data_IF_013837996096
#
_entry.id   IF_013837996096
#
_cell.length_a   1.000
_cell.length_b   1.000
_cell.length_c   1.000
_cell.angle_alpha   90.00
_cell.angle_beta   90.00
_cell.angle_gamma   90.00
#
_symmetry.space_group_name_H-M   'P 1'
#
loop_
_entity.id
_entity.type
_entity.pdbx_description
1 polymer ?
#
# COMPACT_ATOMS: atom_id res chain seq x y z
N UNK A 1 29.78 -47.78 -63.46
CA UNK A 1 30.41 -47.47 -62.21
C UNK A 1 30.27 -46.15 -61.93
N UNK A 2 29.74 -45.65 -61.04
CA UNK A 2 29.96 -44.14 -60.47
C UNK A 2 29.85 -44.25 -59.29
N UNK A 3 31.01 -44.24 -58.64
CA UNK A 3 31.03 -43.96 -57.35
C UNK A 3 30.44 -42.34 -56.66
N UNK A 4 29.28 -42.63 -55.91
CA UNK A 4 28.50 -41.32 -54.95
C UNK A 4 29.32 -41.30 -53.45
N UNK A 5 30.29 -40.11 -53.63
CA UNK A 5 31.20 -39.09 -52.28
C UNK A 5 30.07 -39.60 -51.63
N UNK A 6 30.58 -40.10 -50.60
CA UNK A 6 29.69 -40.41 -49.31
C UNK A 6 30.06 -39.10 -47.97
N UNK A 7 30.96 -38.01 -48.70
CA UNK A 7 31.50 -37.11 -47.70
C UNK A 7 30.57 -35.94 -47.91
N UNK A 8 29.29 -36.05 -48.67
CA UNK A 8 28.64 -34.42 -48.83
C UNK A 8 27.24 -34.81 -47.73
N UNK A 9 26.89 -36.00 -47.30
CA UNK A 9 26.03 -35.74 -46.53
C UNK A 9 26.40 -35.60 -45.15
N UNK A 10 27.50 -35.97 -44.95
CA UNK A 10 27.42 -35.80 -43.39
C UNK A 10 28.03 -34.12 -42.45
N UNK A 11 27.49 -33.32 -43.12
CA UNK A 11 28.27 -31.74 -43.20
C UNK A 11 26.86 -30.98 -43.13
N UNK A 12 25.47 -31.71 -43.70
CA UNK A 12 24.56 -30.52 -43.42
C UNK A 12 23.52 -31.26 -42.75
N UNK A 13 23.89 -32.42 -41.74
CA UNK A 13 23.42 -32.81 -40.78
C UNK A 13 23.94 -32.49 -39.43
N UNK A 14 24.88 -32.17 -39.42
CA UNK A 14 26.00 -30.87 -38.31
C UNK A 14 25.01 -29.68 -37.92
N UNK A 15 25.68 -29.48 -39.16
CA UNK A 15 24.54 -27.80 -39.00
C UNK A 15 23.35 -27.30 -38.54
N UNK A 16 22.50 -28.69 -38.73
CA UNK A 16 20.81 -27.96 -38.44
C UNK A 16 20.79 -28.53 -36.78
N UNK A 17 21.34 -29.34 -36.32
CA UNK A 17 21.58 -29.71 -34.98
C UNK A 17 21.52 -28.33 -34.08
N UNK A 18 23.01 -27.87 -34.66
CA UNK A 18 23.42 -26.76 -33.78
C UNK A 18 22.59 -25.28 -33.87
N UNK A 19 21.66 -25.36 -34.99
CA UNK A 19 21.11 -23.92 -35.35
C UNK A 19 19.60 -24.18 -34.44
N UNK A 20 19.13 -25.43 -33.63
CA UNK A 20 18.16 -26.07 -33.29
C UNK A 20 18.25 -25.49 -31.84
N UNK A 21 19.61 -25.64 -30.93
CA UNK A 21 19.39 -25.92 -30.31
C UNK A 21 20.10 -24.25 -29.57
N UNK A 22 20.71 -23.60 -30.14
CA UNK A 22 20.54 -21.84 -30.28
C UNK A 22 19.41 -21.31 -30.17
N UNK A 23 18.11 -21.51 -30.57
CA UNK A 23 16.76 -21.35 -30.50
C UNK A 23 16.11 -21.35 -29.18
N UNK A 24 16.51 -22.18 -28.79
CA UNK A 24 15.88 -23.30 -26.85
C UNK A 24 16.33 -22.42 -25.88
N UNK A 25 17.48 -21.20 -26.00
CA UNK A 25 18.09 -20.90 -24.72
C UNK A 25 17.28 -19.43 -24.28
N UNK A 26 16.52 -19.03 -25.13
CA UNK A 26 16.10 -17.39 -24.93
C UNK A 26 14.03 -17.30 -24.96
N UNK A 27 13.74 -18.87 -24.52
CA UNK A 27 12.62 -18.29 -23.55
C UNK A 27 12.89 -17.61 -21.99
N UNK A 28 13.60 -16.61 -21.98
CA UNK A 28 13.35 -16.13 -20.76
C UNK A 28 11.85 -16.15 -20.32
N UNK A 29 11.62 -17.13 -19.37
CA UNK A 29 10.54 -17.44 -18.88
C UNK A 29 10.17 -15.56 -17.64
N UNK A 30 9.79 -14.50 -18.26
CA UNK A 30 8.89 -14.37 -17.52
C UNK A 30 7.90 -14.57 -16.85
N UNK A 31 8.42 -15.34 -15.52
CA UNK A 31 7.87 -15.99 -14.47
C UNK A 31 6.64 -14.91 -14.21
N UNK A 32 5.96 -14.22 -14.40
CA UNK A 32 5.42 -13.26 -13.47
C UNK A 32 5.37 -14.15 -11.88
N UNK A 33 5.79 -13.33 -11.08
CA UNK A 33 5.93 -13.51 -9.73
C UNK A 33 4.62 -13.86 -8.84
N UNK A 34 3.81 -14.94 -9.23
CA UNK A 34 2.38 -14.75 -8.74
C UNK A 34 2.59 -15.09 -7.11
N UNK A 35 2.63 -14.55 -5.76
CA UNK A 35 2.87 -14.72 -4.46
C UNK A 35 1.45 -15.21 -4.53
N UNK A 36 1.60 -16.43 -3.61
CA UNK A 36 -0.06 -17.38 -3.19
C UNK A 36 0.10 -16.30 -1.83
N UNK A 37 -1.19 -15.96 -0.86
CA UNK A 37 -1.41 -15.12 0.24
C UNK A 37 -1.13 -16.18 1.19
N UNK A 38 -0.14 -15.79 2.52
CA UNK A 38 0.20 -16.28 3.44
C UNK A 38 -0.99 -15.51 4.55
N UNK A 39 -0.59 -16.46 5.59
CA UNK A 39 -1.34 -15.84 7.01
C UNK A 39 -0.68 -15.74 7.95
N UNK A 40 -1.13 -15.38 8.65
CA UNK A 40 -0.10 -14.81 10.40
C UNK A 40 -1.60 -14.80 11.49
N UNK A 41 -1.27 -14.62 12.31
CA UNK A 41 -2.49 -14.50 13.52
C UNK A 41 -1.66 -12.81 14.66
N UNK A 42 -3.06 -12.31 14.16
CA UNK A 42 -2.66 -10.91 14.79
C UNK A 42 -2.80 -10.99 16.14
N UNK A 43 -1.86 -10.17 17.42
CA UNK A 43 -2.25 -10.10 18.76
C UNK A 43 -4.16 -11.04 19.49
N UNK A 44 -4.77 -10.20 18.62
CA UNK A 44 -5.92 -10.84 18.75
C UNK A 44 -6.53 -12.22 18.05
N UNK A 45 -5.67 -12.87 17.97
CA UNK A 45 -6.12 -14.27 16.98
C UNK A 45 -6.62 -14.07 15.83
N UNK A 46 -7.02 -12.53 15.21
CA UNK A 46 -7.69 -13.19 13.87
C UNK A 46 -6.44 -13.03 12.41
N UNK A 47 -6.72 -13.66 12.00
CA UNK A 47 -5.82 -14.37 10.60
C UNK A 47 -5.92 -13.67 9.40
N UNK A 48 -4.34 -12.42 9.27
CA UNK A 48 -3.66 -11.89 8.54
C UNK A 48 -3.37 -12.64 6.89
N UNK A 49 -4.41 -11.75 6.08
CA UNK A 49 -3.44 -12.09 5.00
C UNK A 49 -2.29 -11.14 4.02
N UNK A 50 -1.79 -11.88 3.71
CA UNK A 50 -0.44 -10.72 3.12
C UNK A 50 0.41 -11.50 2.01
N UNK A 51 0.98 -10.70 1.32
CA UNK A 51 1.70 -11.11 0.17
C UNK A 51 2.87 -11.01 -0.10
N UNK A 52 3.98 -11.46 -0.80
CA UNK A 52 5.40 -11.34 -0.53
C UNK A 52 6.17 -11.19 -1.92
N UNK A 53 6.08 -9.90 -2.38
CA UNK A 53 6.91 -10.10 -3.75
C UNK A 53 8.70 -10.19 -3.65
N UNK A 54 9.50 -10.18 -4.37
CA UNK A 54 10.78 -9.58 -4.49
C UNK A 54 11.75 -10.00 -3.51
N UNK A 55 12.66 -9.56 -3.03
CA UNK A 55 13.31 -9.67 -2.21
C UNK A 55 14.32 -8.20 -1.70
N UNK A 56 15.08 -8.09 -0.87
CA UNK A 56 16.09 -7.38 -0.02
C UNK A 56 15.60 -6.25 0.94
N UNK A 57 16.38 -5.13 1.38
CA UNK A 57 15.77 -4.59 2.36
C UNK A 57 16.32 -3.28 2.38
N UNK A 58 15.29 -1.84 2.38
CA UNK A 58 14.53 -2.41 3.49
C UNK A 58 13.39 -3.08 2.64
N UNK A 59 12.61 -3.62 3.78
CA UNK A 59 11.33 -4.10 2.92
C UNK A 59 10.18 -2.82 2.97
N UNK A 60 9.79 -3.15 1.54
CA UNK A 60 8.30 -2.10 1.63
C UNK A 60 7.18 -2.51 2.19
N UNK A 61 6.19 -1.82 3.04
CA UNK A 61 5.14 -2.78 3.51
C UNK A 61 3.84 -2.19 3.58
N UNK A 62 3.04 -2.68 2.51
CA UNK A 62 2.11 -1.10 2.23
C UNK A 62 0.14 -2.15 2.80
N UNK A 63 0.23 -0.61 3.03
CA UNK A 63 -1.08 -0.90 3.91
C UNK A 63 -2.18 0.15 2.99
N UNK A 64 -3.56 -0.47 3.27
CA UNK A 64 -4.45 0.04 2.19
C UNK A 64 -5.47 0.64 2.93
N UNK A 65 -6.33 1.46 2.59
CA UNK A 65 -7.00 2.36 3.02
C UNK A 65 -8.37 1.85 3.15
N UNK A 66 -9.49 2.93 3.84
CA UNK A 66 -10.52 2.11 4.39
C UNK A 66 -11.77 1.41 3.23
N UNK A 67 -11.93 0.41 3.89
CA UNK A 67 -12.52 -0.67 2.84
C UNK A 67 -12.25 -1.16 1.13
N UNK A 68 -10.78 -0.59 1.18
CA UNK A 68 -10.25 -1.55 0.28
C UNK A 68 -9.04 -2.34 0.80
N UNK A 69 -8.45 -3.46 -0.22
CA UNK A 69 -7.63 -4.21 0.25
C UNK A 69 -6.40 -4.36 -0.54
N UNK A 70 -5.55 -5.44 -0.24
CA UNK A 70 -3.89 -5.89 -1.03
C UNK A 70 -3.98 -5.27 -2.87
N UNK A 71 -4.96 -5.62 -3.49
CA UNK A 71 -5.44 -4.86 -5.01
C UNK A 71 -5.27 -3.85 -5.42
N UNK A 72 -5.11 -2.80 -4.32
CA UNK A 72 -5.01 -1.34 -4.97
C UNK A 72 -3.42 -1.26 -5.25
N UNK A 73 -2.83 -2.05 -4.76
CA UNK A 73 -1.15 -2.09 -5.15
C UNK A 73 -0.48 -2.46 -5.89
N UNK A 74 -1.96 -3.28 -7.01
CA UNK A 74 -1.47 -3.92 -8.24
C UNK A 74 -0.54 -3.32 -8.85
N UNK A 75 -0.15 -2.28 -9.49
CA UNK A 75 0.38 -1.31 -10.35
C UNK A 75 1.78 -1.38 -9.47
N UNK A 76 2.06 -1.69 -8.07
CA UNK A 76 3.25 -1.16 -7.70
C UNK A 76 4.36 -2.61 -7.43
N UNK A 77 3.68 -3.55 -7.41
CA UNK A 77 4.21 -4.74 -7.20
C UNK A 77 5.70 -5.11 -8.29
N UNK A 78 5.67 -4.42 -9.85
CA UNK A 78 6.79 -5.07 -10.65
C UNK A 78 7.84 -3.86 -10.33
N UNK A 79 7.15 -2.82 -10.52
CA UNK A 79 7.98 -1.62 -10.42
C UNK A 79 9.17 -1.59 -8.69
N UNK A 80 8.41 -2.57 -7.82
CA UNK A 80 9.24 -2.42 -6.72
C UNK A 80 10.02 -3.65 -6.40
N UNK A 81 9.29 -4.62 -6.87
CA UNK A 81 9.96 -5.83 -6.24
C UNK A 81 11.17 -6.22 -6.57
N UNK A 82 11.73 -5.56 -7.81
CA UNK A 82 12.94 -5.55 -8.63
C UNK A 82 13.99 -5.73 -7.91
N UNK A 83 13.90 -4.23 -7.02
CA UNK A 83 15.01 -4.01 -6.07
C UNK A 83 14.42 -3.98 -4.56
N UNK A 84 13.64 -4.40 -4.22
CA UNK A 84 12.91 -4.19 -2.85
C UNK A 84 12.31 -5.85 -2.36
N UNK A 85 12.24 -6.35 -1.40
CA UNK A 85 11.03 -6.98 -0.74
C UNK A 85 9.86 -5.91 -0.57
N UNK A 86 8.99 -6.58 -1.20
CA UNK A 86 7.24 -6.30 -0.77
C UNK A 86 6.73 -6.86 -0.12
N UNK A 87 5.61 -6.34 0.70
CA UNK A 87 4.68 -6.93 1.53
C UNK A 87 3.40 -6.27 1.49
N UNK A 88 2.40 -7.08 1.01
CA UNK A 88 0.93 -6.43 0.68
C UNK A 88 0.00 -7.03 1.63
N UNK A 89 -0.44 -6.23 2.50
CA UNK A 89 -1.56 -7.15 4.01
C UNK A 89 -2.87 -6.75 3.53
N UNK A 90 -3.92 -7.58 3.87
CA UNK A 90 -5.25 -7.35 3.76
C UNK A 90 -5.28 -6.82 5.50
N UNK A 91 -5.62 -5.66 5.71
CA UNK A 91 -6.13 -5.16 7.08
C UNK A 91 -7.26 -6.29 7.67
N UNK A 92 -7.32 -6.51 9.15
CA UNK A 92 -8.64 -7.72 9.66
C UNK A 92 -9.75 -6.89 9.37
N UNK A 93 -10.50 -7.96 8.55
CA UNK A 93 -11.89 -7.20 7.90
C UNK A 93 -11.82 -7.25 6.84
N UNK A 94 -10.98 -7.10 5.99
CA UNK A 94 -10.70 -7.18 4.22
C UNK A 94 -9.86 -7.72 3.62
N UNK A 95 -10.34 -7.60 2.23
CA UNK A 95 -9.56 -8.62 1.71
C UNK A 95 -9.71 -10.14 1.80
N UNK A 96 -8.66 -10.92 2.13
CA UNK A 96 -8.35 -12.55 2.49
C UNK A 96 -8.74 -12.91 4.59
N UNK A 97 -8.16 -11.86 5.01
CA UNK A 97 -8.27 -11.38 6.38
C UNK A 97 -9.06 -11.79 7.09
N UNK A 98 -9.20 -12.44 8.48
CA UNK A 98 -10.24 -12.89 9.07
C UNK A 98 -11.41 -11.42 9.69
N UNK A 99 -12.73 -11.88 10.24
CA UNK A 99 -13.84 -11.15 10.85
C UNK A 99 -13.75 -11.35 12.22
N UNK A 100 -12.96 -11.86 12.55
CA UNK A 100 -13.35 -12.13 13.91
C UNK A 100 -12.95 -11.08 15.28
N UNK A 101 -13.21 -9.91 14.89
CA UNK A 101 -12.83 -8.63 15.53
C UNK A 101 -14.10 -8.03 16.28
N UNK A 102 -13.94 -7.53 17.12
CA UNK A 102 -15.39 -6.27 17.77
C UNK A 102 -15.77 -5.10 17.23
N UNK A 103 -13.90 -4.42 17.53
CA UNK A 103 -13.51 -3.10 17.02
C UNK A 103 -12.29 -2.99 15.74
N UNK A 104 -12.83 -2.42 15.21
CA UNK A 104 -11.66 -2.15 13.60
C UNK A 104 -10.81 -0.83 14.25
N UNK A 105 -10.17 -0.99 14.96
CA UNK A 105 -9.38 0.78 15.22
C UNK A 105 -8.18 0.38 14.78
N UNK A 106 -7.62 2.06 14.47
CA UNK A 106 -6.02 2.14 14.06
C UNK A 106 -4.97 1.39 15.01
N UNK A 107 -5.47 1.31 16.37
CA UNK A 107 -4.14 0.68 17.33
C UNK A 107 -4.13 -0.98 16.85
N UNK A 108 -5.35 -1.43 16.57
CA UNK A 108 -5.31 -2.93 16.54
C UNK A 108 -4.98 -3.23 15.07
N UNK A 109 -5.30 -2.21 13.94
CA UNK A 109 -4.65 -2.83 12.87
C UNK A 109 -3.26 -2.55 12.54
N UNK A 110 -2.57 -1.72 13.37
CA UNK A 110 -1.12 -1.58 14.07
C UNK A 110 -0.63 -2.92 14.43
N UNK A 111 -1.65 -4.01 15.07
CA UNK A 111 -0.97 -5.19 15.67
C UNK A 111 -0.74 -5.90 14.56
N UNK A 112 -1.45 -6.17 13.55
CA UNK A 112 -1.79 -6.59 12.40
C UNK A 112 -0.36 -6.66 11.40
N UNK A 113 -0.03 -5.20 11.25
CA UNK A 113 1.00 -4.59 10.29
C UNK A 113 2.13 -5.26 11.23
N UNK A 114 2.24 -5.18 12.92
CA UNK A 114 3.31 -5.78 13.57
C UNK A 114 3.67 -7.00 13.46
N UNK A 115 2.51 -7.88 13.50
CA UNK A 115 2.41 -9.91 12.94
C UNK A 115 2.93 -10.03 11.91
N UNK A 116 2.26 -9.56 10.80
CA UNK A 116 3.12 -9.59 9.29
C UNK A 116 4.56 -9.06 8.85
N UNK A 117 4.88 -8.08 9.97
CA UNK A 117 6.39 -7.56 9.96
C UNK A 117 7.23 -8.37 10.50
N UNK A 118 6.76 -9.27 11.62
CA UNK A 118 7.47 -9.76 12.19
C UNK A 118 7.48 -11.20 11.30
N UNK A 119 6.82 -11.84 11.08
CA UNK A 119 6.41 -13.51 10.05
C UNK A 119 7.40 -13.18 9.13
N UNK A 120 7.84 -12.16 8.29
CA UNK A 120 8.28 -12.03 7.13
C UNK A 120 10.25 -12.35 7.51
N UNK A 121 10.14 -11.67 8.86
CA UNK A 121 11.44 -11.94 9.36
C UNK A 121 11.92 -10.49 8.69
N UNK A 122 11.54 -9.43 8.31
CA UNK A 122 11.89 -8.35 7.99
C UNK A 122 12.70 -7.34 8.84
N UNK A 123 14.08 -7.03 8.99
CA UNK A 123 14.44 -5.72 10.04
C UNK A 123 14.69 -4.59 9.92
N UNK A 124 14.66 -4.30 8.68
CA UNK A 124 14.35 -2.96 8.51
C UNK A 124 13.01 -2.77 7.54
N UNK A 125 12.59 -1.92 7.72
CA UNK A 125 11.01 -1.64 7.30
C UNK A 125 10.79 -0.30 6.91
N UNK A 126 9.70 0.12 5.73
CA UNK A 126 9.74 1.27 4.86
C UNK A 126 7.65 1.07 5.44
N UNK A 127 6.77 1.67 6.27
CA UNK A 127 5.48 1.78 5.98
C UNK A 127 4.69 2.72 5.26
N UNK A 128 4.21 1.72 3.92
CA UNK A 128 3.61 3.15 3.38
C UNK A 128 2.01 2.75 3.12
N UNK A 129 1.45 3.71 3.38
CA UNK A 129 0.20 3.62 3.93
C UNK A 129 -0.69 4.41 3.10
N UNK A 130 -1.97 4.25 2.69
CA UNK A 130 -2.89 4.84 2.14
C UNK A 130 -4.32 5.11 2.68
N UNK A 131 -4.50 6.46 2.83
CA UNK A 131 -5.56 7.12 3.40
C UNK A 131 -5.50 6.51 4.87
N UNK A 132 -6.72 5.92 5.36
CA UNK A 132 -6.72 5.27 6.92
C UNK A 132 -5.24 4.64 6.88
N UNK A 133 -4.95 4.01 5.73
CA UNK A 133 -3.33 3.12 6.41
C UNK A 133 -2.16 4.11 6.81
N UNK A 134 -2.12 5.19 6.68
CA UNK A 134 -1.32 6.39 7.14
C UNK A 134 -1.57 6.12 8.95
N UNK A 135 -2.58 6.46 9.40
CA UNK A 135 -2.44 6.49 10.92
C UNK A 135 -2.50 4.65 11.67
N UNK A 136 -2.75 4.31 10.83
CA UNK A 136 -2.32 2.48 10.85
C UNK A 136 -0.74 1.89 11.14
N UNK A 137 -0.61 2.52 9.91
CA UNK A 137 1.24 2.62 10.02
C UNK A 137 2.13 3.33 11.30
N UNK A 138 1.27 4.64 11.58
CA UNK A 138 2.08 5.03 12.66
C UNK A 138 1.94 4.92 13.84
N UNK A 139 0.78 3.89 14.25
CA UNK A 139 0.44 2.99 15.55
C UNK A 139 1.44 1.80 15.60
N UNK A 140 1.61 1.03 13.92
CA UNK A 140 2.62 -0.11 13.85
C UNK A 140 4.16 0.36 13.90
N UNK A 141 4.38 1.54 13.64
CA UNK A 141 5.71 2.06 14.21
C UNK A 141 5.92 2.38 15.41
N UNK A 142 5.04 2.39 16.41
CA UNK A 142 5.02 2.94 17.95
C UNK A 142 5.29 1.45 18.65
N UNK A 143 4.63 0.35 17.89
CA UNK A 143 4.67 -0.98 18.36
C UNK A 143 6.44 -1.83 18.00
N UNK A 144 7.23 -1.10 16.97
CA UNK A 144 8.17 -1.83 16.42
C UNK A 144 9.14 -0.18 15.80
N UNK A 145 9.35 0.19 16.77
CA UNK A 145 10.62 1.47 16.43
C UNK A 145 11.81 1.04 15.74
N UNK A 146 12.30 0.17 16.43
CA UNK A 146 13.63 -0.42 15.88
C UNK A 146 13.98 -0.57 14.31
N UNK A 147 12.64 -1.51 14.18
CA UNK A 147 12.19 -1.87 12.74
C UNK A 147 11.96 -0.65 12.21
N UNK A 148 11.18 -0.06 12.13
CA UNK A 148 10.54 1.23 11.18
C UNK A 148 11.49 2.20 10.47
N UNK A 149 11.77 2.41 9.45
CA UNK A 149 13.08 3.54 8.60
C UNK A 149 12.98 5.05 8.24
N UNK A 150 11.08 4.72 8.44
CA UNK A 150 10.16 5.88 8.11
C UNK A 150 8.69 5.29 7.37
N UNK A 151 8.29 6.49 7.67
CA UNK A 151 6.91 6.39 7.16
C UNK A 151 6.56 7.12 5.94
N UNK A 152 5.68 6.43 5.09
CA UNK A 152 5.17 7.20 3.73
C UNK A 152 3.71 7.22 3.62
N UNK A 153 3.29 8.05 4.23
CA UNK A 153 1.97 8.57 3.76
C UNK A 153 1.27 8.78 2.25
N UNK A 154 0.10 8.10 1.57
CA UNK A 154 -0.34 8.29 0.60
C UNK A 154 -1.57 8.76 0.51
N UNK A 155 -1.79 9.87 0.32
CA UNK A 155 -2.97 10.81 0.50
C UNK A 155 -3.78 10.96 1.60
N UNK A 156 -2.74 10.86 2.56
CA UNK A 156 -3.20 10.73 3.99
C UNK A 156 -1.95 12.06 4.45
N UNK A 157 -2.19 12.57 5.81
CA UNK A 157 -1.42 13.35 6.74
C UNK A 157 -1.39 14.92 5.54
N UNK A 158 -2.70 14.53 5.21
CA UNK A 158 -2.90 16.68 4.73
C UNK A 158 -2.83 17.68 6.07
N UNK A 159 -3.59 17.21 7.33
CA UNK A 159 -3.32 18.08 7.86
C UNK A 159 -3.91 17.05 9.25
N UNK A 160 -3.17 17.09 10.68
CA UNK A 160 -2.83 16.23 11.53
C UNK A 160 -3.90 16.71 12.80
N UNK A 161 -3.55 18.29 12.38
CA UNK A 161 -4.42 18.63 13.38
C UNK A 161 -5.68 19.07 12.46
N UNK A 162 -6.50 18.60 11.86
CA UNK A 162 -7.41 19.49 11.49
C UNK A 162 -9.05 18.97 12.58
N UNK A 163 -9.61 20.06 12.99
CA UNK A 163 -10.39 19.67 14.00
C UNK A 163 -11.79 19.64 13.80
N UNK A 164 -11.66 18.00 13.21
CA UNK A 164 -13.14 17.76 13.39
C UNK A 164 -14.42 17.41 14.11
N UNK A 165 -14.83 18.12 14.09
CA UNK A 165 -16.47 17.79 15.51
C UNK A 165 -17.28 16.69 15.30
N UNK A 166 -17.35 16.04 16.11
CA UNK A 166 -18.43 15.26 16.65
C UNK A 166 -19.76 15.16 15.26
N UNK A 167 -20.60 16.66 15.24
CA UNK A 167 -21.52 16.74 14.31
C UNK A 167 -21.22 16.47 13.03
N UNK A 168 -20.12 17.20 12.27
CA UNK A 168 -19.59 17.02 10.91
C UNK A 168 -19.26 15.07 11.40
N UNK A 169 -18.31 14.52 11.96
CA UNK A 169 -18.23 12.99 11.64
C UNK A 169 -19.43 12.20 11.28
N UNK A 170 -20.52 12.66 12.69
CA UNK A 170 -22.06 12.12 12.42
C UNK A 170 -22.56 12.24 10.64
N UNK A 171 -22.65 13.34 10.31
CA UNK A 171 -22.84 14.06 9.30
C UNK A 171 -22.24 13.22 7.84
N UNK A 172 -21.41 12.80 8.07
CA UNK A 172 -20.28 11.81 7.39
C UNK A 172 -20.95 10.43 7.14
N UNK A 173 -20.99 9.82 8.33
CA UNK A 173 -21.39 8.50 8.71
C UNK A 173 -22.88 8.45 8.31
N UNK A 174 -24.03 9.05 8.57
CA UNK A 174 -25.05 9.44 8.47
C UNK A 174 -25.52 8.65 7.12
N UNK A 175 -25.22 8.43 6.43
CA UNK A 175 -25.67 7.98 4.91
C UNK A 175 -25.00 6.81 4.46
N UNK A 176 -23.91 6.24 5.57
CA UNK A 176 -23.48 4.77 5.33
C UNK A 176 -23.83 4.27 6.42
N UNK A 177 -24.21 4.50 7.43
CA UNK A 177 -25.31 3.77 8.33
C UNK A 177 -26.98 3.61 7.74
N UNK A 178 -27.53 4.66 7.25
CA UNK A 178 -28.27 4.22 6.44
C UNK A 178 -28.46 2.94 5.20
N UNK A 179 -27.72 3.30 4.24
CA UNK A 179 -27.42 2.13 3.47
C UNK A 179 -26.15 2.48 2.79
N UNK A 180 -25.34 1.26 3.54
CA UNK A 180 -24.10 1.82 2.88
C UNK A 180 -23.50 1.43 2.08
N UNK A 181 -24.31 0.60 0.92
CA UNK A 181 -23.81 0.60 -0.44
C UNK A 181 -24.25 1.50 -1.26
N UNK A 182 -25.11 2.87 -1.21
CA UNK A 182 -25.14 3.57 -1.57
C UNK A 182 -24.81 5.05 -0.80
N UNK A 183 -24.62 4.79 0.32
CA UNK A 183 -23.30 6.19 1.42
C UNK A 183 -22.39 5.74 0.61
N UNK A 184 -21.32 4.76 0.48
CA UNK A 184 -20.17 4.18 -0.07
C UNK A 184 -19.99 4.66 -1.14
N UNK A 185 -20.23 4.50 -2.18
CA UNK A 185 -20.48 4.82 -3.40
C UNK A 185 -20.44 6.64 -3.40
N UNK A 186 -21.39 6.89 -2.73
CA UNK A 186 -21.67 8.81 -3.08
C UNK A 186 -19.98 9.00 -2.28
N UNK A 187 -19.61 8.96 -0.86
CA UNK A 187 -18.53 9.46 -0.15
C UNK A 187 -17.18 9.31 -1.32
N UNK A 188 -16.98 7.97 -1.56
CA UNK A 188 -15.82 7.36 -2.76
C UNK A 188 -15.79 8.26 -3.96
N UNK A 189 -17.18 8.47 -4.56
CA UNK A 189 -17.14 9.34 -5.68
C UNK A 189 -16.95 10.38 -5.29
N UNK A 190 -16.66 11.14 -4.33
CA UNK A 190 -16.25 12.76 -3.50
C UNK A 190 -14.91 12.86 -3.82
N UNK A 191 -14.18 11.66 -3.92
CA UNK A 191 -12.62 11.58 -3.61
C UNK A 191 -12.39 10.85 -4.76
N UNK A 192 -12.41 11.28 -6.13
CA UNK A 192 -12.33 11.33 -6.93
C UNK A 192 -12.57 11.90 -8.20
N UNK A 193 -12.03 12.38 -9.08
CA UNK A 193 -11.54 13.34 -9.84
C UNK A 193 -12.43 13.11 -11.30
N UNK A 194 -13.69 13.63 -11.37
CA UNK A 194 -14.83 13.88 -12.61
C UNK A 194 -13.87 13.30 -14.14
N UNK A 195 -12.71 13.45 -14.44
CA UNK A 195 -12.07 13.36 -15.23
C UNK A 195 -10.80 12.26 -15.29
N UNK A 196 -10.97 11.54 -14.26
CA UNK A 196 -10.52 10.28 -13.59
C UNK A 196 -10.85 8.96 -14.49
N UNK A 197 -9.87 7.56 -14.75
CA UNK A 197 -10.47 6.49 -15.67
C UNK A 197 -11.81 6.26 -15.31
N UNK A 198 -12.77 5.97 -16.08
CA UNK A 198 -13.90 5.51 -15.76
C UNK A 198 -13.97 3.71 -15.48
N UNK A 199 -13.06 3.00 -15.89
CA UNK A 199 -13.18 1.31 -15.20
C UNK A 199 -12.90 1.67 -14.09
N UNK A 200 -11.54 2.57 -14.14
CA UNK A 200 -10.61 2.49 -12.32
C UNK A 200 -11.67 2.59 -11.49
N UNK A 201 -12.27 4.19 -11.61
CA UNK A 201 -13.10 5.28 -11.06
C UNK A 201 -14.17 4.16 -10.54
N UNK A 202 -15.16 3.13 -11.48
CA UNK A 202 -16.12 2.31 -11.46
C UNK A 202 -16.27 1.16 -10.52
N UNK A 203 -15.10 0.71 -10.48
CA UNK A 203 -14.36 -0.81 -10.02
C UNK A 203 -14.35 0.31 -8.33
N UNK A 204 -13.49 1.44 -7.88
CA UNK A 204 -13.30 1.53 -7.42
C UNK A 204 -14.36 1.49 -6.07
N UNK A 205 -15.56 2.44 -6.40
CA UNK A 205 -16.78 3.00 -6.12
C UNK A 205 -17.63 1.23 -5.82
N UNK A 206 -17.39 0.25 -6.89
CA UNK A 206 -18.29 -0.96 -6.25
C UNK A 206 -17.57 -1.52 -5.34
N UNK A 207 -15.88 -1.54 -5.31
CA UNK A 207 -15.70 -2.42 -4.50
C UNK A 207 -15.56 -2.26 -2.91
N UNK A 208 -15.40 -0.87 -3.08
CA UNK A 208 -15.37 -0.43 -1.31
C UNK A 208 -17.10 -0.30 -1.05
N UNK A 209 -17.83 -0.59 -2.27
CA UNK A 209 -19.31 -0.75 -1.56
C UNK A 209 -19.49 -2.08 -0.94
N UNK A 210 -18.46 -2.92 -1.35
CA UNK A 210 -19.08 -4.12 -1.22
C UNK A 210 -18.43 -4.41 0.33
N UNK A 211 -17.77 -3.89 0.63
CA UNK A 211 -16.92 -4.06 2.10
C UNK A 211 -17.99 -4.62 2.94
N UNK A 212 -18.04 -5.51 4.59
CA UNK A 212 -18.76 -5.89 5.28
C UNK A 212 -19.25 -4.80 5.87
N UNK A 213 -20.76 -4.08 6.14
CA UNK A 213 -21.07 -2.59 6.84
C UNK A 213 -20.35 -2.52 7.90
N UNK A 214 -20.70 -3.53 8.75
CA UNK A 214 -20.36 -3.34 10.35
C UNK A 214 -18.72 -3.04 10.71
N UNK A 215 -17.79 -3.80 9.64
CA UNK A 215 -16.77 -3.59 9.82
C UNK A 215 -16.29 -2.11 9.03
N UNK A 216 -16.61 -1.68 8.14
CA UNK A 216 -16.50 -0.86 7.81
C UNK A 216 -16.50 0.70 8.11
N UNK A 217 -18.01 0.75 9.02
CA UNK A 217 -18.57 1.93 9.97
C UNK A 217 -17.94 1.56 11.01
N UNK A 218 -17.57 0.60 11.75
CA UNK A 218 -16.67 0.64 12.70
C UNK A 218 -15.00 1.31 12.33
N UNK A 219 -14.60 0.81 11.57
CA UNK A 219 -12.91 1.29 11.56
C UNK A 219 -13.54 2.44 10.88
N UNK A 220 -14.29 3.07 10.28
CA UNK A 220 -14.08 4.68 9.75
C UNK A 220 -15.21 6.16 11.53
N UNK A 221 -15.59 4.85 12.30
CA UNK A 221 -15.74 5.89 13.25
C UNK A 221 -14.30 5.91 14.12
N UNK A 222 -13.41 5.07 14.01
CA UNK A 222 -12.13 4.61 15.60
C UNK A 222 -11.32 5.45 14.47
N UNK A 223 -11.54 5.35 13.28
CA UNK A 223 -10.28 6.88 12.41
C UNK A 223 -10.77 8.45 12.38
N UNK A 224 -12.11 8.45 12.87
CA UNK A 224 -12.71 9.79 12.92
C UNK A 224 -12.60 10.23 14.66
N UNK A 225 -12.53 9.44 15.46
CA UNK A 225 -12.10 9.43 16.60
C UNK A 225 -10.84 9.97 17.12
N UNK A 226 -10.07 9.79 16.37
CA UNK A 226 -8.01 10.16 16.18
C UNK A 226 -8.60 11.55 15.84
N UNK A 227 -9.23 11.97 15.34
CA UNK A 227 -9.32 13.70 14.97
C UNK A 227 -10.33 14.76 15.83
N UNK A 228 -11.17 13.55 16.61
CA UNK A 228 -12.04 14.13 17.27
C UNK A 228 -11.72 14.50 18.62
N UNK A 229 -10.49 13.56 18.85
CA UNK A 229 -9.80 13.56 20.41
C UNK A 229 -8.52 13.91 20.18
N UNK A 230 -8.18 14.45 18.99
CA UNK A 230 -6.79 15.47 19.05
C UNK A 230 -5.66 14.47 18.51
N UNK A 231 -6.17 12.99 18.80
CA UNK A 231 -5.01 11.87 18.66
C UNK A 231 -3.97 12.13 17.32
N UNK A 232 -4.92 11.96 16.12
CA UNK A 232 -4.48 12.31 14.69
C UNK A 232 -2.83 13.24 14.88
N UNK A 233 -2.86 14.08 15.72
CA UNK A 233 -1.48 14.48 15.89
C UNK A 233 -0.53 14.18 16.96
N UNK A 234 -1.11 13.78 18.10
CA UNK A 234 -0.69 12.83 18.99
C UNK A 234 0.19 11.99 19.28
N UNK A 235 -0.51 10.90 17.91
CA UNK A 235 0.06 9.80 17.44
C UNK A 235 1.53 9.55 16.94
N UNK A 236 2.42 10.79 16.68
CA UNK A 236 3.13 11.24 15.85
C UNK A 236 4.37 11.21 17.39
N UNK A 237 4.34 11.56 18.62
CA UNK A 237 4.81 12.39 19.46
C UNK A 237 5.51 11.02 20.15
N UNK A 238 7.06 11.40 20.19
CA UNK A 238 7.73 10.09 20.70
C UNK A 238 8.13 8.92 19.80
N UNK A 239 7.98 9.50 18.24
CA UNK A 239 8.51 9.01 17.21
C UNK A 239 9.07 9.32 16.01
N UNK A 240 10.59 9.13 16.56
CA UNK A 240 11.92 9.60 16.23
C UNK A 240 11.75 8.97 14.77
N UNK A 241 11.07 8.89 13.80
CA UNK A 241 11.48 8.24 12.57
C UNK A 241 10.96 9.54 11.62
N UNK A 242 12.01 9.30 10.14
CA UNK A 242 11.46 10.57 9.19
C UNK A 242 9.93 9.87 8.55
N UNK A 243 8.81 11.39 8.09
CA UNK A 243 7.70 10.99 7.54
C UNK A 243 7.63 12.06 6.32
N UNK A 244 7.27 11.04 5.52
CA UNK A 244 7.04 11.73 3.86
C UNK A 244 5.45 11.57 3.61
N UNK A 245 5.36 12.31 2.59
CA UNK A 245 3.89 11.82 2.22
C UNK A 245 3.85 12.15 0.47
N UNK A 246 3.16 11.29 0.02
CA UNK A 246 2.61 11.39 -1.66
C UNK A 246 1.31 11.42 -1.98
N UNK A 247 0.48 13.32 -1.90
CA UNK A 247 -0.54 13.38 -2.93
C UNK A 247 -0.81 13.52 -3.95
N UNK A 248 -2.20 13.70 -4.33
CA UNK A 248 -3.17 14.10 -5.22
C UNK A 248 -2.93 15.68 -4.66
N UNK A 249 -3.47 16.43 -6.04
CA UNK A 249 -3.76 17.95 -5.27
C UNK A 249 -5.25 18.23 -5.20
N UNK A 250 -5.94 17.65 -4.78
CA UNK A 250 -7.42 17.46 -4.52
C UNK A 250 -7.40 17.96 -2.79
N UNK A 251 -6.61 18.17 -2.28
CA UNK A 251 -6.84 18.89 -0.84
C UNK A 251 -5.34 19.66 -0.72
N UNK A 252 -5.48 20.50 0.21
CA UNK A 252 -4.47 21.11 0.25
C UNK A 252 -3.49 20.50 1.70
N UNK A 253 -2.10 20.75 1.76
CA UNK A 253 -1.58 19.98 2.48
C UNK A 253 -0.72 21.20 3.99
N UNK A 254 -0.84 21.01 5.07
CA UNK A 254 -0.73 21.73 6.62
C UNK A 254 0.95 21.19 6.77
N UNK A 255 1.88 21.81 6.03
CA UNK A 255 3.27 21.51 6.28
C UNK A 255 3.65 21.36 7.47
N UNK A 256 3.00 23.01 7.81
CA UNK A 256 3.56 23.63 9.26
C UNK A 256 2.97 22.94 10.48
N UNK A 257 1.59 22.80 10.13
CA UNK A 257 1.11 21.52 11.60
C UNK A 257 1.37 20.20 11.65
N UNK A 258 1.64 19.51 10.43
CA UNK A 258 2.04 18.56 10.55
C UNK A 258 4.00 18.06 10.84
N UNK A 259 5.10 19.42 10.90
CA UNK A 259 5.75 19.78 11.14
C UNK A 259 5.84 19.35 13.27
N UNK A 260 4.87 20.06 13.26
CA UNK A 260 4.73 20.09 14.92
C UNK A 260 4.98 19.27 15.71
N UNK A 261 4.46 17.91 14.85
CA UNK A 261 3.57 16.73 15.63
C UNK A 261 5.15 15.58 14.81
N UNK A 262 5.19 15.90 14.26
CA UNK A 262 6.39 14.62 13.46
C UNK A 262 7.83 14.91 13.35
N UNK A 263 8.72 14.35 13.58
CA UNK A 263 9.93 14.42 13.77
C UNK A 263 10.51 15.04 12.66
N UNK A 264 10.57 14.82 11.32
CA UNK A 264 10.80 15.51 9.78
C UNK A 264 9.44 15.23 9.02
N UNK A 265 8.85 16.21 8.55
CA UNK A 265 7.60 16.14 7.43
C UNK A 265 7.84 16.91 6.22
N UNK A 266 7.82 16.26 4.93
CA UNK A 266 7.36 16.90 3.71
C UNK A 266 6.37 15.94 2.58
N UNK A 267 6.32 16.76 1.52
CA UNK A 267 5.65 15.90 0.73
C UNK A 267 5.69 16.41 -0.86
N UNK A 268 5.23 15.08 -1.70
CA UNK A 268 5.58 15.36 -3.11
C UNK A 268 4.41 15.08 -3.55
N UNK A 269 3.54 16.81 -4.29
CA UNK A 269 2.10 16.56 -4.79
C UNK A 269 2.20 16.11 -6.24
N UNK A 270 1.78 15.74 -6.68
CA UNK A 270 1.16 15.01 -8.37
C UNK A 270 0.35 15.63 -8.71
N UNK A 271 0.37 16.75 -9.37
CA UNK A 271 -0.69 17.34 -9.60
C UNK A 271 -1.76 16.58 -11.13
N UNK A 272 -2.97 16.45 -11.43
CA UNK A 272 -4.37 16.33 -11.44
C UNK A 272 -4.53 15.10 -11.05
N UNK A 273 -4.10 14.09 -9.77
CA UNK A 273 -4.60 13.17 -9.31
C UNK A 273 -5.26 12.78 -7.94
N UNK A 274 -6.20 12.69 -8.15
CA UNK A 274 -7.26 12.01 -6.71
C UNK A 274 -6.80 11.32 -5.47
N UNK A 275 -7.26 10.99 -5.01
CA UNK A 275 -7.36 10.33 -3.54
C UNK A 275 -6.43 8.88 -3.80
N UNK A 276 -7.01 8.11 -5.18
CA UNK A 276 -6.82 6.76 -5.92
C UNK A 276 -5.42 6.81 -6.76
N UNK A 277 -4.30 7.84 -6.60
CA UNK A 277 -3.61 8.06 -7.37
C UNK A 277 -2.54 7.03 -7.45
N UNK A 278 -2.71 6.11 -6.65
CA UNK A 278 -1.77 4.93 -7.05
C UNK A 278 -2.35 4.11 -8.25
N UNK A 279 -3.64 4.26 -8.10
CA UNK A 279 -4.33 3.07 -9.26
C UNK A 279 -4.69 4.94 -11.08
N UNK A 280 -4.77 5.70 -10.82
CA UNK A 280 -5.03 6.43 -11.74
C UNK A 280 -4.48 7.22 -11.82
N UNK A 281 -2.80 7.33 -11.63
CA UNK A 281 -1.43 7.95 -11.82
C UNK A 281 -0.70 7.39 -12.00
N UNK A 282 -0.24 5.57 -12.15
CA UNK A 282 0.69 4.76 -11.85
C UNK A 282 2.17 5.09 -12.04
N UNK A 283 2.42 5.80 -12.85
CA UNK A 283 3.70 5.91 -13.43
C UNK A 283 4.11 7.21 -12.53
N UNK A 284 3.17 8.38 -12.82
CA UNK A 284 3.69 9.23 -12.01
C UNK A 284 3.76 8.96 -10.04
N UNK A 285 2.77 8.11 -10.12
CA UNK A 285 3.14 7.90 -8.52
C UNK A 285 4.03 6.84 -8.14
N UNK A 286 4.57 5.92 -8.83
CA UNK A 286 5.74 5.24 -8.69
C UNK A 286 6.71 5.75 -8.87
N UNK A 287 6.99 6.78 -9.59
CA UNK A 287 8.14 7.88 -9.68
C UNK A 287 8.09 8.80 -8.45
N UNK A 288 7.37 9.36 -7.87
CA UNK A 288 6.92 10.03 -6.53
C UNK A 288 7.64 8.95 -5.56
N UNK A 289 6.67 8.16 -5.27
CA UNK A 289 7.33 7.15 -4.37
C UNK A 289 8.31 6.81 -4.19
N UNK A 290 9.28 6.55 -5.33
CA UNK A 290 10.28 6.05 -5.67
C UNK A 290 11.72 7.41 -4.99
N UNK A 291 11.15 8.58 -5.24
CA UNK A 291 11.80 9.61 -4.26
C UNK A 291 11.41 9.98 -3.23
N UNK A 292 10.42 9.30 -2.75
CA UNK A 292 9.99 9.40 -1.42
C UNK A 292 10.55 8.56 -0.03
N UNK A 293 10.90 7.41 -0.99
CA UNK A 293 11.65 6.19 -0.41
C UNK A 293 13.56 7.02 -0.02
N UNK A 294 13.85 7.20 -1.19
CA UNK A 294 15.16 7.43 -1.43
C UNK A 294 15.55 8.58 -0.04
N UNK A 295 14.60 9.96 0.20
CA UNK A 295 14.63 11.01 0.88
C UNK A 295 14.51 10.12 2.47
N UNK A 296 13.07 9.42 2.83
CA UNK A 296 13.27 8.54 3.95
C UNK A 296 14.71 7.91 4.51
N UNK A 297 15.12 7.17 3.12
CA UNK A 297 17.19 6.24 3.34
C UNK A 297 17.89 7.45 3.53
N UNK A 298 17.64 8.50 3.09
CA UNK A 298 18.71 9.47 3.40
C UNK A 298 19.02 10.24 4.85
N UNK A 299 17.44 10.79 5.32
CA UNK A 299 17.34 10.99 6.43
C UNK A 299 17.99 9.85 7.28
N UNK A 300 17.57 8.46 7.57
CA UNK A 300 17.61 7.13 8.35
C UNK A 300 19.09 7.07 8.57
N UNK A 301 20.10 7.53 7.53
CA UNK A 301 21.28 7.17 7.51
C UNK A 301 21.46 8.46 8.22
N UNK A 302 21.50 9.89 8.06
CA UNK A 302 22.20 10.99 8.79
C UNK A 302 22.46 10.53 10.51
N UNK A 303 21.19 9.86 10.76
CA UNK A 303 20.63 10.03 12.51
C UNK A 303 21.11 8.45 12.48
N UNK A 304 21.81 7.63 11.91
CA UNK A 304 22.73 6.30 12.41
C UNK A 304 24.24 6.63 12.49
#
# INVERSE_FOLDING_TARGET
MKTINKTLCLRIITGGIIFLSALCLTALTIQAQTSLPRFVFSKDNTPISYEVYGSGEPTLVFVHGWSCDSRYWRNQIDEFSESNRIVLIDLAGHGHSGTTRDVYSMKAFGEDVKAVVEATGSKKVILIGHSMGGPVNTQAAKLMPERVKGLIGIDTYSNVEYPLTQEEADGWIAPLRQDYQTGARQFVRGMIYPYSDTLISTWIMADMAAAPSAIALSAMEELMALSINGEAATIFENLPIPVMAVHGDMWPIDFEGNRRHMHSFDAIVIKEADHFLMLNKPEEFNKALRQAIEEILKIAKKEE
#
